data_IF_978278189569
#
_entry.id   IF_978278189569
#
_cell.length_a   1.000
_cell.length_b   1.000
_cell.length_c   1.000
_cell.angle_alpha   90.00
_cell.angle_beta   90.00
_cell.angle_gamma   90.00
#
_symmetry.space_group_name_H-M   'P 1'
#
loop_
_entity.id
_entity.type
_entity.pdbx_description
1 polymer ?
#
# COMPACT_ATOMS: atom_id res chain seq x y z
N UNK A 1 4.93 20.20 5.76
CA UNK A 1 4.29 18.91 5.04
C UNK A 1 5.54 18.32 3.99
N UNK A 2 6.27 19.11 3.67
CA UNK A 2 7.39 18.19 2.68
C UNK A 2 8.89 17.82 3.40
N UNK A 3 8.72 17.92 4.54
CA UNK A 3 9.84 17.67 5.44
C UNK A 3 9.19 16.49 6.21
N UNK A 4 7.73 16.10 6.60
CA UNK A 4 7.49 14.84 7.65
C UNK A 4 7.78 13.90 6.25
N UNK A 5 7.47 14.17 5.01
CA UNK A 5 7.28 13.08 3.77
C UNK A 5 8.62 12.82 3.68
N UNK A 6 9.59 13.59 3.69
CA UNK A 6 11.14 13.36 3.46
C UNK A 6 11.83 12.54 4.59
N UNK A 7 11.37 12.80 5.87
CA UNK A 7 11.76 11.77 7.03
C UNK A 7 11.20 10.27 6.87
N UNK A 8 10.04 10.26 6.47
CA UNK A 8 9.26 9.10 6.19
C UNK A 8 10.20 8.24 5.15
N UNK A 9 10.34 8.80 3.70
CA UNK A 9 11.00 8.29 2.94
C UNK A 9 12.54 8.06 3.47
N UNK A 10 13.10 8.66 3.68
CA UNK A 10 14.43 8.19 3.96
C UNK A 10 14.48 7.49 4.86
N UNK A 11 13.70 7.01 6.22
CA UNK A 11 13.46 6.22 7.14
C UNK A 11 13.40 5.27 6.48
N UNK A 12 12.29 4.81 5.13
CA UNK A 12 11.79 3.75 4.36
C UNK A 12 13.71 3.28 3.88
N UNK A 13 14.55 3.73 3.24
CA UNK A 13 15.74 3.91 2.32
C UNK A 13 16.65 2.79 3.58
N UNK A 14 16.10 2.86 4.70
CA UNK A 14 17.51 2.19 5.94
C UNK A 14 16.61 0.82 6.11
N UNK A 15 15.69 0.65 5.19
CA UNK A 15 14.66 -0.46 6.10
C UNK A 15 14.34 -1.35 4.75
N UNK A 16 14.17 -0.87 3.66
CA UNK A 16 13.05 -1.45 2.55
C UNK A 16 13.49 -1.31 1.23
N UNK A 17 13.88 -0.06 1.07
CA UNK A 17 14.42 0.90 -0.34
C UNK A 17 16.46 0.95 -0.25
N UNK A 18 16.64 0.98 -1.55
CA UNK A 18 18.08 1.85 -1.74
C UNK A 18 18.04 3.23 -1.53
N UNK A 19 18.81 4.01 -1.17
CA UNK A 19 18.96 5.14 -0.87
C UNK A 19 19.60 5.81 -2.07
N UNK A 20 19.90 4.97 -3.37
CA UNK A 20 20.01 5.39 -5.10
C UNK A 20 19.11 5.76 -5.61
N UNK A 21 18.03 5.14 -4.86
CA UNK A 21 16.56 4.80 -5.50
C UNK A 21 15.73 6.16 -5.20
N UNK A 22 16.17 6.59 -4.23
CA UNK A 22 15.33 7.71 -3.53
C UNK A 22 15.47 9.23 -4.25
N UNK A 23 14.25 9.95 -4.60
CA UNK A 23 14.39 10.94 -5.38
C UNK A 23 13.71 12.23 -4.74
N UNK A 24 14.49 12.98 -4.22
CA UNK A 24 14.03 14.18 -3.22
C UNK A 24 13.51 15.26 -4.20
N UNK A 25 12.28 15.73 -3.84
CA UNK A 25 11.99 17.30 -4.69
C UNK A 25 12.52 18.49 -4.46
N UNK A 26 13.13 19.57 -5.56
CA UNK A 26 13.24 20.92 -5.50
C UNK A 26 12.86 21.14 -4.32
N UNK A 27 12.97 22.93 -4.04
CA UNK A 27 11.99 23.32 -3.17
C UNK A 27 11.07 23.87 -3.80
N UNK A 28 11.17 23.73 -5.51
CA UNK A 28 9.81 24.70 -6.11
C UNK A 28 8.83 23.24 -6.43
N UNK A 29 9.42 21.90 -5.97
CA UNK A 29 8.36 21.32 -6.38
C UNK A 29 9.61 20.21 -7.45
N UNK A 30 8.74 18.76 -8.11
CA UNK A 30 8.26 18.69 -9.56
C UNK A 30 8.18 19.14 -10.60
N UNK A 31 8.74 19.59 -11.69
CA UNK A 31 8.38 19.94 -12.79
C UNK A 31 7.34 19.09 -13.17
N UNK A 32 5.44 19.40 -13.89
CA UNK A 32 4.60 18.14 -14.25
C UNK A 32 4.82 17.24 -14.95
N UNK A 33 5.67 17.64 -16.12
CA UNK A 33 6.22 16.98 -16.83
C UNK A 33 7.05 15.46 -15.86
N UNK A 34 7.02 15.31 -15.08
CA UNK A 34 7.62 14.11 -14.44
C UNK A 34 6.97 13.05 -14.33
N UNK A 35 5.27 14.07 -14.20
CA UNK A 35 4.40 12.76 -14.26
C UNK A 35 3.41 12.57 -15.37
N UNK A 36 3.02 11.33 -15.75
CA UNK A 36 2.28 11.42 -16.83
C UNK A 36 1.30 11.27 -17.06
N UNK A 37 1.11 11.76 -18.39
CA UNK A 37 -0.20 12.40 -18.78
C UNK A 37 -1.48 12.06 -18.42
N UNK A 38 -1.51 10.69 -18.15
CA UNK A 38 -2.65 10.14 -17.64
C UNK A 38 -2.97 10.17 -16.60
N UNK A 39 -1.88 9.97 -15.83
CA UNK A 39 -2.05 10.56 -14.10
C UNK A 39 -2.28 11.87 -13.46
N UNK A 40 -1.87 12.83 -14.65
CA UNK A 40 -2.43 14.47 -14.52
C UNK A 40 -3.92 13.92 -14.88
N UNK A 41 -4.25 13.75 -15.96
CA UNK A 41 -6.16 13.45 -16.07
C UNK A 41 -6.83 13.01 -15.20
N UNK A 42 -6.27 12.00 -14.38
CA UNK A 42 -6.72 10.93 -13.68
C UNK A 42 -6.97 12.00 -11.94
N UNK A 43 -6.31 12.48 -11.72
CA UNK A 43 -6.35 13.02 -10.71
C UNK A 43 -6.88 15.12 -10.51
N UNK A 44 -7.21 15.18 -9.32
CA UNK A 44 -7.35 16.93 -9.47
C UNK A 44 -6.06 17.83 -9.25
N UNK A 45 -6.39 18.80 -9.38
CA UNK A 45 -5.13 19.44 -9.86
C UNK A 45 -4.72 19.65 -8.68
N UNK A 46 -4.98 19.97 -7.19
CA UNK A 46 -4.58 20.10 -6.11
C UNK A 46 -3.83 18.65 -5.76
N UNK A 47 -4.55 17.26 -6.20
CA UNK A 47 -3.83 16.13 -6.02
C UNK A 47 -2.31 16.06 -7.01
N UNK A 48 -2.62 16.64 -7.93
CA UNK A 48 -1.60 16.84 -8.85
C UNK A 48 0.25 17.81 -8.29
N UNK A 49 -0.38 18.76 -7.97
CA UNK A 49 0.34 20.06 -7.05
C UNK A 49 0.72 18.92 -5.98
N UNK A 50 0.02 18.66 -5.13
CA UNK A 50 0.87 17.86 -3.94
C UNK A 50 2.08 16.52 -4.38
N UNK A 51 1.35 15.83 -5.58
CA UNK A 51 2.69 14.65 -5.73
C UNK A 51 3.90 15.08 -6.51
N UNK A 52 3.87 16.63 -7.14
CA UNK A 52 4.72 17.29 -7.17
C UNK A 52 6.22 17.41 -6.15
N UNK A 53 5.98 17.90 -4.98
CA UNK A 53 6.28 17.78 -3.98
C UNK A 53 6.65 16.40 -2.74
N UNK A 54 6.36 15.62 -3.30
CA UNK A 54 6.38 14.11 -2.66
C UNK A 54 8.08 13.83 -2.86
N UNK A 55 8.40 12.98 -2.15
CA UNK A 55 9.40 12.40 -2.66
C UNK A 55 9.01 10.96 -3.45
N UNK A 56 10.05 10.35 -4.21
CA UNK A 56 9.64 8.97 -4.69
C UNK A 56 10.80 7.83 -5.19
N UNK A 57 10.85 6.81 -4.94
CA UNK A 57 11.68 5.43 -5.08
C UNK A 57 11.39 5.60 -6.53
N UNK A 58 12.50 5.64 -7.09
CA UNK A 58 12.77 5.04 -8.90
C UNK A 58 13.02 3.79 -8.64
N UNK A 59 11.94 2.71 -9.75
CA UNK A 59 11.89 1.35 -9.64
C UNK A 59 11.83 0.67 -8.56
N UNK A 60 10.61 1.02 -8.22
CA UNK A 60 9.84 0.70 -7.15
C UNK A 60 9.11 -1.04 -8.06
N UNK A 61 9.45 -1.36 -8.61
CA UNK A 61 8.67 -2.55 -8.88
C UNK A 61 9.18 -3.93 -8.06
N UNK A 62 9.97 -3.96 -7.73
CA UNK A 62 11.12 -5.09 -6.80
C UNK A 62 10.61 -4.43 -5.46
N UNK A 63 9.97 -3.69 -4.98
CA UNK A 63 9.35 -2.94 -4.01
C UNK A 63 8.47 -4.12 -2.64
N UNK A 64 9.09 -4.20 -1.85
CA UNK A 64 8.82 -5.10 -0.73
C UNK A 64 7.77 -4.05 -0.64
N UNK A 65 6.57 -4.81 -0.02
CA UNK A 65 5.50 -3.95 0.95
C UNK A 65 5.66 -3.77 2.26
N UNK A 66 5.64 -1.76 2.35
CA UNK A 66 6.10 -1.43 3.16
C UNK A 66 5.20 -1.51 4.45
N UNK A 67 3.88 -1.62 4.05
CA UNK A 67 2.62 -2.44 5.09
C UNK A 67 1.85 -3.51 4.47
N UNK A 68 1.28 -3.73 5.18
CA UNK A 68 0.22 -4.56 4.55
C UNK A 68 -1.15 -3.75 3.18
N UNK A 69 -1.02 -4.93 2.39
CA UNK A 69 -1.55 -4.22 0.70
C UNK A 69 -1.46 -2.88 0.64
N UNK A 70 -0.22 -2.08 1.16
CA UNK A 70 0.41 -0.60 1.17
C UNK A 70 1.79 -1.21 0.01
N UNK A 71 1.75 -1.05 -1.06
CA UNK A 71 3.08 -0.83 -1.79
C UNK A 71 3.17 0.66 -2.21
N UNK A 72 4.75 0.68 -2.04
CA UNK A 72 4.97 2.23 -2.19
C UNK A 72 5.45 2.18 -4.02
N UNK A 73 5.10 3.38 -5.01
CA UNK A 73 4.83 3.43 -5.86
C UNK A 73 5.92 4.36 -6.66
N UNK A 74 5.87 4.09 -7.73
CA UNK A 74 6.93 5.10 -8.82
C UNK A 74 6.13 5.41 -9.37
N UNK A 75 5.55 7.04 -8.85
CA UNK A 75 4.36 8.04 -9.76
C UNK A 75 4.80 8.63 -10.86
N UNK A 76 6.35 8.14 -11.65
CA UNK A 76 6.72 8.67 -12.63
C UNK A 76 6.49 7.70 -13.44
N UNK A 77 6.79 6.65 -13.08
CA UNK A 77 6.67 5.19 -14.14
C UNK A 77 4.92 4.91 -14.47
N UNK A 78 5.04 5.18 -15.80
CA UNK A 78 3.66 5.25 -16.86
C UNK A 78 3.07 3.76 -16.46
N UNK A 79 4.04 2.63 -16.56
CA UNK A 79 3.87 1.52 -16.77
C UNK A 79 3.40 0.64 -15.62
N UNK A 80 3.63 1.20 -14.43
CA UNK A 80 2.90 0.83 -13.01
C UNK A 80 1.58 1.52 -12.40
N UNK A 81 1.35 2.50 -13.50
CA UNK A 81 -0.11 3.22 -13.45
C UNK A 81 -0.84 2.46 -14.53
N UNK A 82 -0.17 1.19 -14.98
CA UNK A 82 -0.85 0.77 -15.67
C UNK A 82 -1.72 -0.98 -15.55
N UNK A 83 -0.55 -1.56 -14.53
CA UNK A 83 -1.01 -2.66 -13.54
C UNK A 83 -1.95 -2.36 -12.42
N UNK A 84 -1.99 -0.50 -12.04
CA UNK A 84 -2.92 -0.06 -10.80
C UNK A 84 -4.00 -0.07 -11.96
N UNK A 85 -5.07 -0.64 -11.95
CA UNK A 85 -6.56 -1.44 -12.23
C UNK A 85 -7.31 -0.99 -14.15
N UNK A 86 -6.34 -2.21 -14.92
CA UNK A 86 -8.26 -2.85 -15.67
C UNK A 86 -9.14 -3.69 -14.90
N UNK A 87 -10.35 -3.73 -14.61
CA UNK A 87 -11.29 -3.97 -14.14
C UNK A 87 -11.11 -4.13 -12.29
N UNK A 88 -10.49 -3.09 -11.91
CA UNK A 88 -10.60 -2.94 -10.27
C UNK A 88 -11.17 -1.88 -9.41
N UNK A 89 -12.27 -1.84 -9.08
CA UNK A 89 -12.33 -0.65 -8.08
C UNK A 89 -11.51 -0.46 -7.32
N UNK A 90 -11.11 0.49 -7.30
CA UNK A 90 -10.15 1.16 -6.03
C UNK A 90 -11.33 1.77 -5.41
N UNK A 91 -11.94 0.63 -4.25
CA UNK A 91 -12.81 1.36 -2.70
C UNK A 91 -11.61 2.32 -2.44
N UNK A 92 -12.18 3.85 -2.33
CA UNK A 92 -11.36 4.82 -1.21
C UNK A 92 -11.89 4.12 -0.13
N UNK A 93 -11.10 4.15 1.02
CA UNK A 93 -11.50 3.77 2.46
C UNK A 93 -12.16 5.10 2.79
N UNK A 94 -14.13 4.53 2.64
CA UNK A 94 -14.94 5.50 2.96
C UNK A 94 -14.43 6.12 4.31
N UNK A 95 -14.47 7.50 4.32
CA UNK A 95 -14.69 8.09 5.61
C UNK A 95 -15.10 7.19 6.46
N UNK A 96 -14.31 6.86 7.33
CA UNK A 96 -14.82 5.79 8.04
C UNK A 96 -14.82 6.76 9.35
N UNK A 97 -15.60 6.87 10.54
CA UNK A 97 -15.74 7.45 11.40
C UNK A 97 -14.34 6.69 12.76
N UNK A 98 -13.40 6.85 13.27
CA UNK A 98 -13.06 5.93 14.13
C UNK A 98 -13.90 5.58 15.17
N UNK A 99 -14.01 4.59 15.49
CA UNK A 99 -14.41 4.00 17.00
C UNK A 99 -14.01 4.43 18.13
N UNK A 100 -14.12 5.21 18.79
CA UNK A 100 -13.19 5.54 20.27
C UNK A 100 -12.69 4.11 21.20
N UNK A 101 -14.12 3.19 21.05
CA UNK A 101 -14.42 2.01 21.74
C UNK A 101 -13.49 0.92 21.55
N UNK A 102 -12.89 0.30 22.17
CA UNK A 102 -11.86 -1.17 22.28
C UNK A 102 -12.88 -1.91 21.19
N UNK A 103 -12.50 -2.22 19.94
CA UNK A 103 -13.04 -3.62 19.46
C UNK A 103 -12.38 -4.65 20.15
N UNK A 104 -12.91 -5.77 20.58
CA UNK A 104 -12.13 -6.93 20.74
C UNK A 104 -12.09 -8.03 19.91
N UNK A 105 -11.18 -8.36 20.08
CA UNK A 105 -10.82 -10.12 19.24
C UNK A 105 -12.47 -10.63 18.92
N UNK A 106 -13.09 -11.10 19.77
CA UNK A 106 -13.59 -11.70 19.48
C UNK A 106 -15.10 -11.07 18.78
N UNK A 107 -15.13 -9.87 19.00
CA UNK A 107 -16.35 -8.83 17.76
C UNK A 107 -15.81 -9.03 16.66
N UNK A 108 -14.75 -8.96 16.44
CA UNK A 108 -14.21 -8.89 14.74
C UNK A 108 -14.45 -10.03 14.10
N UNK A 109 -14.17 -11.16 15.03
CA UNK A 109 -14.08 -12.19 14.81
C UNK A 109 -15.95 -13.27 14.81
N UNK A 110 -16.46 -12.65 15.33
CA UNK A 110 -18.16 -12.79 15.26
C UNK A 110 -19.17 -12.07 14.08
N UNK A 111 -17.67 -11.78 12.85
CA UNK A 111 -18.81 -10.95 12.31
C UNK A 111 -19.34 -12.89 11.05
N UNK A 112 -20.16 -12.23 10.29
CA UNK A 112 -20.32 -13.48 9.23
C UNK A 112 -19.93 -13.51 7.62
N UNK A 113 -19.95 -11.69 7.24
CA UNK A 113 -19.46 -11.37 6.40
C UNK A 113 -18.03 -11.70 6.16
N UNK A 114 -17.82 -11.94 4.55
CA UNK A 114 -16.42 -11.44 3.91
C UNK A 114 -15.48 -10.97 4.48
N UNK A 115 -14.26 -10.85 4.85
CA UNK A 115 -13.51 -10.14 5.04
C UNK A 115 -13.24 -8.96 4.14
N UNK A 116 -13.19 -7.96 5.43
CA UNK A 116 -13.05 -6.91 4.79
C UNK A 116 -13.87 -5.48 4.92
N UNK A 117 -14.85 -5.54 5.81
CA UNK A 117 -15.66 -5.09 6.92
C UNK A 117 -15.14 -3.47 6.87
N UNK A 118 -16.20 -2.75 7.40
CA UNK A 118 -15.47 -1.52 8.30
C UNK A 118 -15.35 -1.52 9.67
N UNK A 119 -15.66 -3.04 10.08
CA UNK A 119 -15.23 -3.45 11.87
C UNK A 119 -13.93 -3.99 11.36
N UNK A 120 -13.70 -4.52 10.37
CA UNK A 120 -12.07 -5.33 10.11
C UNK A 120 -11.02 -4.57 9.80
N UNK A 121 -11.30 -3.08 9.39
CA UNK A 121 -10.43 -2.18 9.31
C UNK A 121 -10.07 -1.24 10.62
N UNK A 122 -10.97 -0.87 11.23
CA UNK A 122 -11.15 0.05 12.78
C UNK A 122 -10.45 -1.28 13.52
N UNK A 123 -10.62 -2.07 13.26
CA UNK A 123 -10.12 -3.31 14.14
C UNK A 123 -8.48 -3.41 13.71
N UNK A 124 -8.07 -3.32 12.93
CA UNK A 124 -6.15 -3.57 11.93
C UNK A 124 -6.13 -2.16 12.55
N UNK A 125 -6.51 -0.56 12.65
CA UNK A 125 -6.27 0.20 12.85
C UNK A 125 -5.94 0.27 14.61
N UNK A 126 -6.58 0.12 15.27
CA UNK A 126 -6.68 -0.06 16.48
C UNK A 126 -5.48 -1.04 16.81
N UNK A 127 -5.52 -2.12 16.48
CA UNK A 127 -4.05 -2.70 16.62
C UNK A 127 -2.78 -1.97 16.45
N UNK A 128 -2.89 -1.65 15.69
CA UNK A 128 -1.59 -0.10 15.02
C UNK A 128 -1.64 0.42 16.05
N UNK A 129 -2.11 1.37 16.27
CA UNK A 129 -2.43 2.17 17.75
C UNK A 129 -1.62 1.68 18.66
N UNK A 130 -1.94 0.14 19.11
CA UNK A 130 -1.79 -0.37 20.54
C UNK A 130 -0.19 -0.04 20.18
N UNK A 131 -0.17 -0.63 18.90
CA UNK A 131 1.87 -0.92 18.83
C UNK A 131 2.50 0.55 18.86
N UNK A 132 1.78 1.54 18.65
CA UNK A 132 2.32 3.21 19.10
C UNK A 132 2.61 3.69 18.14
N UNK A 133 1.60 3.36 16.72
CA UNK A 133 1.06 4.02 15.82
C UNK A 133 0.44 5.53 15.93
N UNK A 134 1.02 7.04 16.10
CA UNK A 134 2.02 6.81 14.69
C UNK A 134 3.21 7.76 15.42
N UNK A 135 3.89 6.85 16.47
CA UNK A 135 4.84 7.96 17.12
C UNK A 135 6.28 6.65 17.38
N UNK A 136 5.59 5.66 18.07
CA UNK A 136 6.69 4.31 18.43
C UNK A 136 6.01 3.45 17.87
N UNK A 137 6.01 2.91 16.99
CA UNK A 137 5.47 2.31 16.43
C UNK A 137 6.52 0.60 16.45
N UNK A 138 5.84 -0.40 16.92
CA UNK A 138 6.41 -1.43 17.32
C UNK A 138 5.84 -2.50 16.46
N UNK A 139 6.24 -2.19 14.83
CA UNK A 139 6.02 -2.81 13.54
C UNK A 139 5.79 -4.73 13.73
N UNK A 140 6.66 -5.39 13.92
CA UNK A 140 7.39 -6.54 13.98
C UNK A 140 6.15 -7.10 14.63
N UNK A 141 5.75 -6.32 16.23
CA UNK A 141 4.46 -6.83 17.34
C UNK A 141 3.27 -6.48 16.16
N UNK A 142 2.88 -5.85 15.84
CA UNK A 142 1.86 -5.34 15.06
C UNK A 142 0.94 -6.70 14.04
N UNK A 143 2.67 -6.46 13.55
CA UNK A 143 2.30 -7.28 12.31
C UNK A 143 2.31 -8.90 12.35
N UNK A 144 2.62 -9.38 13.67
CA UNK A 144 2.74 -10.80 14.32
C UNK A 144 1.10 -10.37 14.73
N UNK A 145 0.34 -9.49 15.25
CA UNK A 145 -0.89 -9.33 16.36
C UNK A 145 -1.87 -9.56 14.81
N UNK A 146 -1.51 -9.20 13.68
CA UNK A 146 -2.52 -9.30 12.94
C UNK A 146 -2.54 -10.69 12.35
N UNK A 147 -1.36 -11.23 11.89
CA UNK A 147 -1.11 -12.59 11.19
C UNK A 147 -1.52 -13.75 12.20
N UNK A 148 -1.81 -13.37 13.60
CA UNK A 148 -1.74 -14.43 14.49
C UNK A 148 -3.43 -14.19 14.38
N UNK A 149 -4.15 -13.33 14.77
CA UNK A 149 -5.52 -12.90 14.08
C UNK A 149 -6.25 -13.74 12.72
N UNK A 150 -5.67 -13.29 12.28
CA UNK A 150 -5.83 -13.95 10.62
C UNK A 150 -5.61 -15.75 10.56
N UNK A 151 -4.74 -16.01 11.23
CA UNK A 151 -4.45 -17.15 11.13
C UNK A 151 -5.74 -17.95 12.29
N UNK A 152 -6.47 -17.04 13.04
CA UNK A 152 -8.07 -17.86 13.79
C UNK A 152 -9.05 -18.06 12.43
N UNK A 153 -9.08 -17.31 10.95
CA UNK A 153 -10.19 -17.17 10.18
C UNK A 153 -9.55 -17.69 8.79
N UNK A 154 -8.51 -17.99 8.53
CA UNK A 154 -8.30 -18.80 7.21
C UNK A 154 -9.18 -19.64 6.77
N UNK A 155 -10.39 -20.53 7.40
CA UNK A 155 -11.28 -21.56 6.78
C UNK A 155 -12.75 -21.14 6.60
N UNK A 156 -12.88 -19.27 7.44
CA UNK A 156 -14.32 -19.35 7.75
C UNK A 156 -14.46 -17.79 6.75
N UNK A 157 -13.67 -16.61 6.87
CA UNK A 157 -14.26 -15.51 6.08
C UNK A 157 -13.44 -15.26 4.33
N UNK A 158 -13.34 -16.26 3.96
CA UNK A 158 -11.91 -15.88 2.82
C UNK A 158 -10.96 -15.44 3.60
N UNK A 159 -9.87 -15.93 3.13
CA UNK A 159 -8.16 -15.17 3.21
C UNK A 159 -8.00 -14.27 2.40
N UNK A 160 -7.33 -13.30 3.00
CA UNK A 160 -6.38 -12.55 2.37
C UNK A 160 -5.77 -12.67 0.91
N UNK A 161 -6.57 -11.77 -0.17
CA UNK A 161 -5.95 -12.54 -1.74
C UNK A 161 -4.67 -13.40 -1.35
N UNK A 162 -4.02 -14.34 -1.83
CA UNK A 162 -3.50 -15.67 -1.53
C UNK A 162 -2.16 -14.56 -2.36
N UNK A 163 -0.49 -14.32 -1.73
CA UNK A 163 -0.22 -13.66 -2.24
C UNK A 163 0.30 -14.06 -3.82
N UNK A 164 0.02 -13.33 -3.93
CA UNK A 164 0.70 -13.21 -6.02
C UNK A 164 2.44 -13.61 -5.95
N UNK A 165 1.88 -15.53 -5.91
CA UNK A 165 3.47 -16.02 -6.01
C UNK A 165 3.30 -16.28 -7.61
N UNK A 166 3.98 -15.16 -8.13
CA UNK A 166 4.43 -15.85 -9.66
C UNK A 166 4.01 -16.77 -10.29
N UNK A 167 2.83 -16.43 -11.09
CA UNK A 167 2.98 -17.14 -12.44
C UNK A 167 3.81 -16.86 -12.80
N UNK A 168 5.35 -17.25 -12.96
CA UNK A 168 5.65 -17.62 -14.39
C UNK A 168 5.96 -18.96 -14.68
N UNK A 169 4.89 -18.96 -15.48
CA UNK A 169 4.93 -20.11 -16.41
C UNK A 169 5.59 -19.78 -18.23
N UNK A 170 6.44 -20.00 -18.62
CA UNK A 170 7.08 -19.85 -19.40
C UNK A 170 6.38 -20.75 -20.31
N UNK A 171 5.39 -20.51 -21.09
CA UNK A 171 4.93 -21.35 -22.62
C UNK A 171 5.74 -20.89 -23.68
N UNK A 172 6.66 -21.54 -23.86
CA UNK A 172 7.82 -21.46 -25.25
C UNK A 172 7.07 -21.92 -26.26
N UNK A 173 6.19 -20.94 -27.06
CA UNK A 173 6.14 -21.24 -27.93
C UNK A 173 7.05 -22.08 -29.25
N UNK A 174 6.54 -23.54 -29.10
CA UNK A 174 7.88 -23.67 -30.34
C UNK A 174 7.35 -23.22 -31.60
N UNK A 175 8.53 -22.98 -32.46
CA UNK A 175 8.34 -23.26 -34.10
C UNK A 175 7.88 -24.71 -34.47
N UNK A 176 6.79 -25.13 -34.88
CA UNK A 176 6.66 -26.47 -35.44
C UNK A 176 6.32 -26.16 -36.87
N UNK A 177 7.72 -26.78 -37.74
CA UNK A 177 7.44 -26.93 -39.27
C UNK A 177 6.22 -27.49 -39.60
N UNK A 178 5.57 -27.54 -40.47
CA UNK A 178 4.60 -27.34 -41.60
C UNK A 178 4.66 -27.40 -42.66
#
# INVERSE_FOLDING_TARGET
LGETFLDFYEFLATIYYTWSDLKVPPSEGWPFEILPDRVIKSKSSRAVEVMCYLPYFKQSKDSIRVHYKSKLFDYTDAEEHLIFCPNRETQEADRVDERNSLITQEEALAQEEEWGTHLDWQFVRQVYRQHGWLDFFRKDEAVKAIEEFMALKSDQRGEWEETFHQVHSGTVKGLGLG
#
